data_IF_029752561302
#
_entry.id   IF_029752561302
#
_cell.length_a   1.000
_cell.length_b   1.000
_cell.length_c   1.000
_cell.angle_alpha   90.00
_cell.angle_beta   90.00
_cell.angle_gamma   90.00
#
_symmetry.space_group_name_H-M   'P 1'
#
loop_
_entity.id
_entity.type
_entity.pdbx_description
1 polymer ?
#
# COMPACT_ATOMS: atom_id res chain seq x y z
N UNK A 1 -16.30 9.36 0.27
CA UNK A 1 -16.24 9.08 2.02
C UNK A 1 -15.35 9.66 2.59
N UNK A 2 -15.55 9.84 3.92
CA UNK A 2 -14.60 11.10 5.22
C UNK A 2 -13.50 11.55 4.92
N UNK A 3 -12.90 10.88 4.00
CA UNK A 3 -11.48 11.49 4.03
C UNK A 3 -11.01 11.71 2.49
N UNK A 4 -11.99 10.75 1.45
CA UNK A 4 -11.63 11.11 0.07
C UNK A 4 -10.48 10.61 -0.46
N UNK A 5 -9.58 9.62 0.18
CA UNK A 5 -8.31 9.24 -0.42
C UNK A 5 -8.85 7.73 -0.76
N UNK A 6 -7.64 7.42 -1.41
CA UNK A 6 -7.81 5.88 -1.99
C UNK A 6 -7.35 4.89 -0.97
N UNK A 7 -7.40 3.72 -0.88
CA UNK A 7 -6.98 2.71 -0.17
C UNK A 7 -6.71 1.53 -0.84
N UNK A 8 -5.56 0.78 -0.50
CA UNK A 8 -4.76 -0.37 -1.28
C UNK A 8 -4.70 -1.35 -0.04
N UNK A 9 -5.53 -2.64 -0.64
CA UNK A 9 -5.49 -3.98 0.69
C UNK A 9 -4.14 -4.90 0.22
N UNK A 10 -3.74 -5.43 0.83
CA UNK A 10 -2.69 -6.52 0.62
C UNK A 10 -3.80 -7.86 0.20
N UNK A 11 -3.25 -8.27 -0.78
CA UNK A 11 -3.90 -9.77 -1.18
C UNK A 11 -2.73 -11.00 -0.91
N UNK A 12 -3.59 -11.71 -0.55
CA UNK A 12 -3.30 -13.67 -0.08
C UNK A 12 -3.26 -14.76 -0.75
N UNK A 13 -2.66 -15.07 -1.12
CA UNK A 13 -2.69 -17.02 -1.86
C UNK A 13 -2.84 -17.79 -0.49
N UNK A 14 -2.91 -19.06 -1.46
CA UNK A 14 -2.74 -20.75 -0.49
C UNK A 14 -1.69 -21.26 -1.10
N UNK A 15 -0.34 -21.46 0.09
CA UNK A 15 0.65 -21.93 -0.45
C UNK A 15 0.38 -23.63 -0.96
N UNK A 16 1.07 -24.46 -1.34
CA UNK A 16 0.83 -25.84 -1.61
C UNK A 16 0.88 -26.63 -0.68
N UNK A 17 0.62 -26.13 1.01
CA UNK A 17 0.64 -26.94 2.04
C UNK A 17 -0.81 -26.15 2.72
N UNK A 18 -0.89 -25.09 1.97
CA UNK A 18 -2.56 -24.76 2.68
C UNK A 18 -2.27 -23.54 3.64
N UNK A 19 -0.75 -22.94 3.60
CA UNK A 19 -0.75 -21.92 4.61
C UNK A 19 -0.87 -20.17 3.85
N UNK A 20 -1.97 -19.70 4.21
CA UNK A 20 -2.14 -18.10 3.80
C UNK A 20 -0.75 -17.49 3.61
N UNK A 21 -0.08 -17.03 2.16
CA UNK A 21 0.99 -16.24 2.04
C UNK A 21 0.73 -14.97 0.84
N UNK A 22 1.50 -14.15 1.48
CA UNK A 22 1.49 -13.08 0.82
C UNK A 22 1.33 -13.08 -1.00
N UNK A 23 0.74 -12.46 -1.69
CA UNK A 23 0.73 -12.41 -3.01
C UNK A 23 1.80 -11.48 -2.85
N UNK A 24 3.24 -11.87 -3.87
CA UNK A 24 4.24 -11.20 -4.03
C UNK A 24 5.08 -11.60 -5.56
N UNK A 25 6.17 -10.94 -5.45
CA UNK A 25 6.87 -10.90 -7.11
C UNK A 25 7.50 -10.06 -7.20
N UNK A 26 8.79 -10.73 -7.76
CA UNK A 26 9.90 -9.42 -8.62
C UNK A 26 9.42 -9.22 -9.66
N UNK A 27 9.18 -7.48 -9.78
CA UNK A 27 8.85 -7.16 -10.74
C UNK A 27 9.93 -6.26 -11.14
N UNK A 28 9.86 -5.96 -12.89
CA UNK A 28 11.06 -5.16 -13.52
C UNK A 28 10.93 -3.89 -12.65
N UNK A 29 12.16 -2.99 -12.45
CA UNK A 29 11.83 -1.64 -12.28
C UNK A 29 11.15 -0.76 -13.35
N UNK A 30 12.17 -1.56 -14.87
CA UNK A 30 11.29 -0.74 -16.20
C UNK A 30 9.70 -0.45 -16.37
N UNK A 31 8.82 -1.49 -15.35
CA UNK A 31 7.72 -1.68 -15.61
C UNK A 31 6.89 -0.80 -14.76
N UNK A 32 7.33 -0.61 -13.64
CA UNK A 32 7.12 0.40 -12.75
C UNK A 32 7.20 1.71 -13.13
N UNK A 33 5.74 2.55 -13.49
CA UNK A 33 5.36 3.67 -13.87
C UNK A 33 5.87 5.30 -13.17
N UNK A 34 5.00 4.68 -11.93
CA UNK A 34 5.17 5.79 -10.56
C UNK A 34 5.09 5.20 -9.32
N UNK A 35 6.42 5.58 -8.97
CA UNK A 35 6.47 5.22 -7.35
C UNK A 35 5.09 5.67 -6.25
N UNK A 36 4.47 5.46 -5.40
CA UNK A 36 3.60 5.73 -4.74
C UNK A 36 3.87 6.01 -3.14
N UNK A 37 3.83 6.39 -2.85
CA UNK A 37 4.02 6.69 -0.82
C UNK A 37 2.88 6.04 -0.30
N UNK A 38 3.17 5.20 0.68
CA UNK A 38 1.80 4.12 1.24
C UNK A 38 1.79 4.98 2.80
N UNK A 39 0.89 5.21 3.30
CA UNK A 39 0.44 5.54 4.57
C UNK A 39 -0.41 4.37 5.43
N UNK A 40 -0.04 3.67 6.25
CA UNK A 40 -0.72 2.49 6.77
C UNK A 40 -1.66 2.82 7.54
N UNK A 41 -2.94 2.33 7.67
CA UNK A 41 -4.34 2.12 8.04
C UNK A 41 -4.20 2.18 9.82
N UNK A 42 -3.20 3.25 10.50
CA UNK A 42 -3.21 2.61 11.66
C UNK A 42 -4.76 2.13 12.70
N UNK A 43 -4.55 1.29 13.06
CA UNK A 43 -5.87 0.90 14.31
C UNK A 43 -5.43 1.85 15.32
N UNK A 44 -6.76 1.31 16.54
CA UNK A 44 -6.54 1.99 17.92
C UNK A 44 -5.76 2.00 18.53
N UNK A 45 -4.40 1.10 18.35
CA UNK A 45 -3.17 0.47 18.93
C UNK A 45 -2.17 0.50 17.72
N UNK A 46 -1.22 1.33 17.80
CA UNK A 46 -0.25 0.57 17.05
C UNK A 46 1.09 -0.23 17.65
N UNK A 47 1.04 -1.38 17.18
CA UNK A 47 2.25 -2.17 17.85
C UNK A 47 3.82 -1.53 18.07
N UNK A 48 4.17 -1.20 19.21
CA UNK A 48 5.20 -0.25 19.18
C UNK A 48 6.68 -0.60 18.99
N UNK A 49 6.64 -2.71 18.15
CA UNK A 49 8.07 -2.88 17.33
C UNK A 49 7.80 -2.45 16.24
N UNK A 50 6.42 -1.86 15.57
CA UNK A 50 6.72 -1.24 14.10
C UNK A 50 7.31 -0.12 14.20
N UNK A 51 8.17 0.10 12.83
CA UNK A 51 8.88 1.13 12.20
C UNK A 51 8.92 1.82 10.73
N UNK A 52 9.15 2.91 10.89
CA UNK A 52 9.31 2.94 9.42
C UNK A 52 9.74 1.99 7.94
N UNK A 53 10.68 1.39 8.66
CA UNK A 53 11.17 0.48 8.10
C UNK A 53 11.05 -0.72 7.71
N UNK A 54 9.41 -0.80 8.61
CA UNK A 54 8.90 -2.53 8.65
C UNK A 54 7.63 -2.19 8.42
N UNK A 55 6.59 -1.10 8.57
CA UNK A 55 5.74 -0.83 8.61
C UNK A 55 5.04 -1.54 7.38
N UNK A 56 5.54 -1.29 6.17
CA UNK A 56 4.78 -2.05 4.95
C UNK A 56 4.77 -3.71 4.86
N UNK A 57 5.75 -4.37 5.76
CA UNK A 57 5.46 -5.22 6.22
C UNK A 57 4.50 -5.57 7.52
N UNK A 58 4.10 -4.99 8.02
CA UNK A 58 2.92 -5.40 8.98
C UNK A 58 1.72 -5.03 8.77
N UNK A 59 1.58 -4.22 7.85
CA UNK A 59 -0.18 -3.78 7.86
C UNK A 59 -0.05 -4.28 6.35
N UNK A 60 -1.86 -4.66 6.36
CA UNK A 60 -2.37 -5.01 5.64
C UNK A 60 -3.63 -4.02 4.22
N UNK A 61 -3.78 -2.83 5.11
CA UNK A 61 -4.35 -1.74 4.77
C UNK A 61 -3.63 -0.37 4.55
N UNK A 62 -3.56 0.11 3.34
CA UNK A 62 -2.89 1.38 3.53
C UNK A 62 -3.57 2.76 2.66
N UNK A 63 -3.47 3.99 3.52
CA UNK A 63 -4.28 4.44 2.45
C UNK A 63 -3.34 4.72 1.17
N UNK A 64 -3.33 5.68 0.34
CA UNK A 64 -2.17 6.20 -0.92
C UNK A 64 -2.25 7.81 -0.60
N UNK A 65 -1.19 8.44 -0.05
CA UNK A 65 -0.60 9.54 -0.26
C UNK A 65 -0.64 10.34 -1.73
N UNK A 66 -2.10 10.70 -2.32
CA UNK A 66 -2.03 11.80 -3.07
C UNK A 66 -1.68 13.30 -3.38
N UNK A 67 -1.19 13.15 -2.02
CA UNK A 67 -0.34 14.73 -2.04
C UNK A 67 1.06 14.38 -1.87
N UNK A 68 1.93 13.33 -1.75
CA UNK A 68 3.38 13.03 -2.05
C UNK A 68 4.07 13.42 -2.77
N UNK A 69 3.61 13.64 -4.44
CA UNK A 69 4.07 14.68 -5.14
C UNK A 69 2.68 15.10 -6.13
N UNK A 70 3.39 15.78 -7.06
CA UNK A 70 2.46 16.15 -7.75
C UNK A 70 2.05 15.47 -9.14
N UNK A 71 2.92 15.02 -9.01
CA UNK A 71 2.27 13.89 -10.54
C UNK A 71 1.11 12.79 -9.88
N UNK A 72 1.43 12.19 -8.78
CA UNK A 72 0.74 11.17 -7.71
C UNK A 72 -0.67 12.13 -8.07
N UNK A 73 -0.47 13.33 -7.08
CA UNK A 73 -1.80 13.89 -6.90
C UNK A 73 -2.84 13.85 -8.18
N UNK A 74 -1.74 14.38 -9.64
CA UNK A 74 -2.64 14.43 -10.88
C UNK A 74 -2.98 13.42 -11.60
N UNK A 75 -2.01 12.14 -11.30
CA UNK A 75 -2.62 10.61 -11.92
C UNK A 75 -4.01 10.10 -11.14
N UNK A 76 -3.77 10.13 -9.71
CA UNK A 76 -5.09 9.89 -9.00
C UNK A 76 -6.24 10.96 -9.05
N UNK A 77 -6.11 12.00 -9.26
CA UNK A 77 -6.99 13.29 -9.60
C UNK A 77 -8.20 13.19 -11.21
N UNK A 78 -7.28 12.54 -11.83
CA UNK A 78 -7.22 12.98 -13.34
C UNK A 78 -7.22 11.47 -14.12
N UNK A 79 -6.50 10.65 -13.93
CA UNK A 79 -6.46 9.02 -14.37
C UNK A 79 -7.51 7.85 -13.79
N UNK A 80 -7.41 8.35 -12.64
CA UNK A 80 -8.18 7.43 -11.74
C UNK A 80 -9.56 7.54 -11.09
N UNK A 81 -10.12 8.84 -11.23
CA UNK A 81 -11.13 9.66 -10.66
C UNK A 81 -12.76 9.03 -11.51
#
# INVERSE_FOLDING_TARGET
>A
PELAMWTVERTYTMDQHGRRCRCGGVISLTDVTHAVELIPEYGNKVDAKISSATCLESYDRFFLNSFADKESYHTFSTEFA
#
